data_IF_441002557242
#
_entry.id   IF_441002557242
#
_cell.length_a   1.000
_cell.length_b   1.000
_cell.length_c   1.000
_cell.angle_alpha   90.00
_cell.angle_beta   90.00
_cell.angle_gamma   90.00
#
_symmetry.space_group_name_H-M   'P 1'
#
loop_
_entity.id
_entity.type
_entity.pdbx_description
1 polymer ?
#
# COMPACT_ATOMS: atom_id res chain seq x y z
N UNK A 1 1.42 -6.52 -28.06
CA UNK A 1 3.09 -6.62 -28.09
C UNK A 1 4.15 -5.96 -29.47
N UNK A 2 3.30 -5.52 -30.32
CA UNK A 2 3.71 -4.30 -31.30
C UNK A 2 4.26 -2.96 -30.23
N UNK A 3 2.93 -2.69 -29.60
CA UNK A 3 3.21 -1.30 -29.58
C UNK A 3 3.84 -1.45 -27.81
N UNK A 4 4.29 -2.17 -27.87
CA UNK A 4 5.05 -2.67 -26.03
C UNK A 4 6.51 -2.68 -26.78
N UNK A 5 6.56 -3.62 -27.63
CA UNK A 5 8.46 -3.52 -28.48
C UNK A 5 8.33 -2.04 -28.89
N UNK A 6 7.67 -1.38 -29.26
CA UNK A 6 8.11 -0.10 -29.75
C UNK A 6 8.11 1.09 -28.57
N UNK A 7 7.19 0.88 -27.50
CA UNK A 7 7.60 1.61 -26.37
C UNK A 7 8.77 1.10 -25.15
N UNK A 8 9.03 0.17 -25.80
CA UNK A 8 10.59 -0.37 -24.91
C UNK A 8 12.06 0.00 -25.92
N UNK A 9 11.52 0.05 -27.11
CA UNK A 9 12.78 0.27 -28.06
C UNK A 9 13.22 -0.67 -28.37
N UNK A 10 12.93 -1.86 -27.76
CA UNK A 10 13.26 -3.25 -28.22
C UNK A 10 12.29 -4.23 -29.83
N UNK A 11 13.20 -5.08 -29.81
CA UNK A 11 12.55 -5.94 -31.32
C UNK A 11 11.59 -6.92 -30.60
N UNK A 12 10.51 -6.99 -31.40
CA UNK A 12 9.32 -7.83 -30.87
C UNK A 12 9.88 -9.26 -30.77
N UNK A 13 11.50 -9.80 -31.22
CA UNK A 13 11.63 -11.13 -30.92
C UNK A 13 12.59 -10.96 -29.94
N UNK A 14 13.04 -9.91 -29.20
CA UNK A 14 13.52 -9.80 -27.92
C UNK A 14 12.39 -10.20 -27.36
N UNK A 15 11.58 -9.51 -27.19
CA UNK A 15 10.28 -9.63 -25.84
C UNK A 15 10.16 -10.88 -25.99
N UNK A 16 9.70 -11.85 -27.12
CA UNK A 16 9.30 -12.98 -27.31
C UNK A 16 10.70 -13.52 -26.35
N UNK A 17 11.70 -13.35 -26.18
CA UNK A 17 12.73 -14.06 -25.54
C UNK A 17 12.53 -14.41 -24.39
N UNK A 18 11.46 -13.48 -23.55
CA UNK A 18 11.85 -13.26 -22.30
C UNK A 18 10.47 -13.57 -21.80
N UNK A 19 9.25 -13.14 -22.69
CA UNK A 19 7.77 -13.34 -22.07
C UNK A 19 6.94 -14.20 -23.46
N UNK A 20 6.17 -14.94 -23.13
CA UNK A 20 5.56 -15.64 -24.10
C UNK A 20 4.20 -14.69 -24.51
N UNK A 21 3.82 -14.41 -23.95
CA UNK A 21 2.45 -13.77 -24.48
C UNK A 21 2.25 -12.01 -23.26
N UNK A 22 1.36 -11.44 -23.70
CA UNK A 22 1.07 -9.76 -23.20
C UNK A 22 0.81 -10.46 -21.29
N UNK A 23 0.20 -11.14 -21.02
CA UNK A 23 -0.08 -11.49 -20.05
C UNK A 23 0.98 -11.90 -19.01
N UNK A 24 2.21 -12.39 -19.43
CA UNK A 24 3.61 -12.30 -18.23
C UNK A 24 4.09 -11.16 -18.06
N UNK A 25 3.82 -10.18 -19.37
CA UNK A 25 4.32 -8.74 -19.19
C UNK A 25 3.65 -8.07 -18.26
N UNK A 26 2.17 -8.44 -18.50
CA UNK A 26 1.43 -7.38 -17.80
C UNK A 26 1.55 -8.33 -15.85
N UNK A 27 1.77 -9.10 -15.88
CA UNK A 27 2.35 -9.66 -14.03
C UNK A 27 3.52 -9.43 -14.03
N UNK A 28 4.78 -9.30 -14.53
CA UNK A 28 5.83 -8.56 -14.62
C UNK A 28 6.17 -7.79 -14.36
N UNK A 29 5.22 -6.65 -14.84
CA UNK A 29 5.16 -4.83 -14.44
C UNK A 29 4.17 -4.64 -13.36
N UNK A 30 3.38 -5.45 -13.05
CA UNK A 30 2.88 -5.66 -11.26
C UNK A 30 3.60 -5.81 -10.19
N UNK A 31 4.55 -7.04 -10.73
CA UNK A 31 5.19 -7.50 -9.37
C UNK A 31 6.39 -6.45 -9.58
N UNK A 32 6.78 -5.81 -9.98
CA UNK A 32 8.18 -4.74 -10.15
C UNK A 32 7.71 -3.84 -9.39
N UNK A 33 6.22 -3.19 -9.70
CA UNK A 33 5.62 -2.24 -8.82
C UNK A 33 4.94 -2.20 -7.69
N UNK A 34 4.70 -3.70 -7.43
CA UNK A 34 4.65 -4.10 -5.90
C UNK A 34 6.27 -3.83 -5.28
N UNK A 35 7.01 -4.92 -5.42
CA UNK A 35 8.06 -4.67 -5.59
C UNK A 35 8.91 -3.51 -4.96
N UNK A 36 8.65 -1.96 -5.92
CA UNK A 36 8.88 -0.88 -5.61
C UNK A 36 8.35 -0.67 -4.83
N UNK A 37 6.94 -0.62 -4.68
CA UNK A 37 6.24 -0.50 -2.86
C UNK A 37 6.68 -0.83 -2.18
N UNK A 38 6.80 -1.95 -1.68
CA UNK A 38 7.96 -2.72 -0.70
C UNK A 38 9.15 -2.10 -0.08
N UNK A 39 9.51 -1.68 -0.70
CA UNK A 39 10.91 -0.86 -0.82
C UNK A 39 10.86 0.41 0.04
N UNK A 40 9.68 1.29 -0.74
CA UNK A 40 9.32 2.53 -0.28
C UNK A 40 9.03 2.79 0.92
N UNK A 41 7.49 1.45 1.18
CA UNK A 41 7.20 1.16 2.63
C UNK A 41 7.89 0.84 3.75
N UNK A 42 9.16 0.12 3.03
CA UNK A 42 10.04 -0.02 4.23
C UNK A 42 11.27 1.06 4.39
N UNK A 43 11.19 1.75 3.40
CA UNK A 43 12.33 2.73 4.09
C UNK A 43 11.53 4.07 4.74
N UNK A 44 10.43 4.39 4.39
CA UNK A 44 9.20 5.26 4.98
C UNK A 44 9.36 4.95 6.65
N UNK A 45 9.05 3.60 6.90
CA UNK A 45 9.36 2.83 8.30
C UNK A 45 10.43 2.75 8.93
N UNK A 46 11.51 3.25 8.36
CA UNK A 46 13.16 2.98 8.96
C UNK A 46 13.69 4.40 9.40
N UNK A 47 12.17 5.48 9.01
CA UNK A 47 12.54 6.82 9.22
C UNK A 47 12.61 6.83 11.00
N UNK A 48 13.18 7.93 11.87
CA UNK A 48 13.25 8.13 12.96
C UNK A 48 11.53 9.15 13.55
N UNK A 49 10.55 8.63 13.73
CA UNK A 49 9.28 8.99 13.65
C UNK A 49 8.65 8.06 14.80
N UNK A 50 7.88 8.56 15.52
CA UNK A 50 6.73 7.77 16.51
C UNK A 50 6.19 7.07 15.66
N UNK A 51 5.69 5.73 16.36
CA UNK A 51 5.36 4.49 16.08
C UNK A 51 3.64 5.39 15.34
N UNK A 52 3.09 5.98 16.20
CA UNK A 52 1.76 6.78 15.50
C UNK A 52 2.27 7.44 13.87
N UNK A 53 3.13 8.41 13.81
CA UNK A 53 4.01 8.63 12.89
C UNK A 53 4.09 7.74 11.26
N UNK A 54 4.58 6.90 11.97
CA UNK A 54 5.01 5.79 11.15
C UNK A 54 3.88 5.13 10.63
N UNK A 55 2.95 4.57 11.27
CA UNK A 55 1.98 4.15 10.64
C UNK A 55 0.78 4.78 9.53
N UNK A 56 0.85 6.21 9.93
CA UNK A 56 0.16 7.26 9.28
C UNK A 56 1.05 7.16 8.06
N UNK A 57 2.25 7.34 8.03
CA UNK A 57 3.19 7.44 6.80
C UNK A 57 3.17 6.41 5.76
N UNK A 58 3.19 5.19 6.86
CA UNK A 58 3.21 3.93 5.87
C UNK A 58 1.82 3.88 5.37
N UNK A 59 0.52 3.80 5.74
CA UNK A 59 -0.45 4.11 5.21
C UNK A 59 -0.54 4.93 3.86
N UNK A 60 -0.55 6.37 3.80
CA UNK A 60 -0.33 7.70 2.87
C UNK A 60 0.51 6.70 2.12
N UNK A 61 1.99 6.12 2.44
CA UNK A 61 2.62 5.67 1.17
C UNK A 61 2.29 4.89 0.44
N UNK A 62 1.36 3.71 1.07
CA UNK A 62 0.79 2.59 0.58
C UNK A 62 -0.59 3.38 -0.91
N UNK A 63 -1.53 3.62 -0.55
CA UNK A 63 -2.32 4.78 -1.27
C UNK A 63 -1.85 5.64 -2.33
N UNK A 64 -0.75 6.34 -1.83
CA UNK A 64 -0.14 7.56 -2.83
C UNK A 64 0.83 6.14 -3.92
N UNK A 65 1.57 5.78 -3.72
CA UNK A 65 2.19 4.39 -4.46
C UNK A 65 1.42 3.82 -5.63
N UNK A 66 0.00 3.04 -4.81
CA UNK A 66 -1.05 2.42 -5.79
C UNK A 66 -1.82 3.47 -6.42
N UNK A 67 -1.97 4.66 -6.06
CA UNK A 67 -2.58 5.81 -7.32
C UNK A 67 -1.68 5.76 -8.54
N UNK A 68 -0.21 6.26 -7.93
CA UNK A 68 0.82 6.72 -9.12
C UNK A 68 0.56 5.40 -9.91
N UNK A 69 0.88 4.37 -9.70
CA UNK A 69 0.61 2.71 -10.45
C UNK A 69 -0.45 2.80 -11.66
N UNK A 70 -1.29 3.14 -11.25
CA UNK A 70 -3.08 3.33 -11.49
C UNK A 70 -2.78 4.59 -12.81
N UNK A 71 -2.12 6.16 -12.33
CA UNK A 71 -2.32 6.62 -12.93
C UNK A 71 -0.98 6.46 -14.07
N UNK A 72 -0.39 6.11 -13.98
CA UNK A 72 1.17 5.81 -14.97
C UNK A 72 0.54 5.19 -16.32
N UNK A 73 -0.09 3.99 -15.84
CA UNK A 73 -0.12 2.90 -16.72
C UNK A 73 -1.77 2.99 -16.79
N UNK A 74 -1.86 4.13 -17.93
CA UNK A 74 -3.54 4.42 -18.16
C UNK A 74 -4.63 2.72 -18.50
N UNK A 75 -3.87 2.62 -19.24
CA UNK A 75 -4.55 1.16 -19.78
C UNK A 75 -3.99 0.15 -19.38
N UNK A 76 -3.39 0.14 -18.25
CA UNK A 76 -3.46 -1.34 -16.93
C UNK A 76 -4.92 -1.22 -16.07
N UNK A 77 -5.13 -0.08 -15.98
CA UNK A 77 -6.33 0.51 -15.10
C UNK A 77 -7.89 0.16 -15.11
N UNK A 78 -8.02 -0.47 -16.46
CA UNK A 78 -9.38 -1.61 -16.50
C UNK A 78 -9.08 -3.08 -16.77
N UNK A 79 -7.54 -3.21 -16.39
CA UNK A 79 -7.24 -4.65 -16.67
C UNK A 79 -7.29 -4.92 -15.04
N UNK A 80 -6.25 -3.78 -14.31
CA UNK A 80 -5.94 -4.14 -12.73
C UNK A 80 -7.52 -4.56 -12.05
N UNK A 81 -8.67 -3.78 -12.40
CA UNK A 81 -9.84 -3.87 -11.85
C UNK A 81 -10.26 -4.37 -12.20
N UNK A 82 -10.04 -5.33 -13.79
CA UNK A 82 -11.71 -6.24 -14.33
C UNK A 82 -10.78 -7.91 -14.12
N UNK A 83 -9.18 -8.21 -13.89
CA UNK A 83 -8.85 -9.02 -13.13
C UNK A 83 -8.15 -9.11 -11.68
N UNK A 84 -9.16 -8.60 -10.72
CA UNK A 84 -8.62 -9.10 -9.14
C UNK A 84 -7.92 -9.90 -8.85
N UNK A 85 -8.22 -11.07 -9.58
CA UNK A 85 -7.74 -12.66 -9.01
C UNK A 85 -6.47 -12.97 -8.85
N UNK A 86 -6.30 -12.35 -10.75
CA UNK A 86 -4.88 -12.11 -11.01
C UNK A 86 -3.99 -11.46 -10.43
N UNK A 87 -4.30 -10.34 -10.39
CA UNK A 87 -3.63 -9.50 -9.41
C UNK A 87 -3.78 -9.45 -7.66
N UNK A 88 -4.39 -10.60 -7.17
CA UNK A 88 -4.03 -10.75 -5.65
C UNK A 88 -3.59 -12.13 -5.27
N UNK A 89 -3.15 -12.83 -6.42
CA UNK A 89 -2.30 -13.68 -6.33
C UNK A 89 -0.75 -12.97 -6.71
N UNK A 90 -0.57 -12.37 -8.17
CA UNK A 90 0.70 -11.54 -8.02
C UNK A 90 1.65 -10.69 -6.52
N UNK A 91 0.19 -10.03 -5.25
CA UNK A 91 0.23 -9.48 -4.30
C UNK A 91 0.38 -10.35 -3.40
N UNK A 92 0.39 -11.60 -3.27
CA UNK A 92 0.69 -12.57 -2.06
C UNK A 92 1.81 -11.94 -1.44
N UNK A 93 2.91 -11.99 -2.06
CA UNK A 93 4.29 -11.87 -1.48
C UNK A 93 4.20 -9.74 -1.22
N UNK A 94 3.45 -8.98 -1.62
CA UNK A 94 3.40 -7.64 -1.58
C UNK A 94 2.82 -8.04 -0.01
N UNK A 95 1.64 -8.55 0.20
CA UNK A 95 0.86 -8.46 1.10
C UNK A 95 1.47 -9.10 2.33
N UNK A 96 2.10 -10.00 2.45
CA UNK A 96 2.34 -10.80 3.53
C UNK A 96 3.70 -10.05 4.12
N UNK A 97 4.61 -8.85 3.09
CA UNK A 97 5.71 -8.31 3.36
C UNK A 97 4.78 -6.95 4.20
N UNK A 98 3.70 -6.34 3.29
CA UNK A 98 3.56 -5.52 4.32
C UNK A 98 2.72 -5.45 6.00
N UNK A 99 1.95 -6.91 5.49
CA UNK A 99 1.64 -7.13 6.96
C UNK A 99 2.48 -7.37 8.39
N UNK A 100 4.08 -7.94 7.54
CA UNK A 100 5.00 -7.82 8.47
C UNK A 100 5.70 -6.98 9.09
N UNK A 101 5.61 -5.45 8.49
CA UNK A 101 5.76 -4.21 8.34
C UNK A 101 4.79 -3.90 9.50
N UNK A 102 3.87 -3.54 9.14
CA UNK A 102 2.44 -2.90 10.08
C UNK A 102 2.92 -3.81 11.70
N UNK A 103 2.73 -5.21 11.86
CA UNK A 103 3.25 -5.94 12.80
C UNK A 103 4.39 -5.52 13.41
N UNK A 104 5.78 -4.59 13.05
CA UNK A 104 6.51 -4.37 13.76
C UNK A 104 6.55 -3.10 14.21
N UNK A 105 5.80 -2.49 13.18
CA UNK A 105 5.12 -0.93 13.80
C UNK A 105 4.22 -0.82 14.89
N UNK A 106 3.41 -1.53 15.06
CA UNK A 106 2.29 -2.02 16.02
C UNK A 106 3.24 -2.50 17.25
N UNK A 107 3.86 -3.21 17.29
CA UNK A 107 4.63 -4.19 17.94
C UNK A 107 5.63 -3.14 18.67
N UNK A 108 6.12 -2.11 17.99
CA UNK A 108 6.86 -1.13 18.35
C UNK A 108 6.09 -0.12 19.19
N UNK A 109 5.25 0.06 18.79
CA UNK A 109 4.28 1.37 19.52
C UNK A 109 3.82 0.93 21.04
N UNK A 110 3.48 -0.90 20.79
CA UNK A 110 2.66 -1.30 22.40
C UNK A 110 4.26 -1.36 23.27
N UNK A 111 5.34 -1.78 22.99
CA UNK A 111 6.50 -1.70 23.40
C UNK A 111 6.75 -0.17 24.12
N UNK A 112 6.85 0.67 23.38
CA UNK A 112 6.94 1.82 24.03
C UNK A 112 5.39 2.50 24.74
N UNK A 113 4.45 1.83 25.32
CA UNK A 113 3.37 2.58 25.56
C UNK A 113 2.58 3.12 25.04
N UNK A 114 2.64 3.11 23.55
CA UNK A 114 1.66 4.45 22.09
C UNK A 114 0.69 3.76 21.98
N UNK A 115 0.70 2.54 22.19
CA UNK A 115 -0.60 1.65 21.72
C UNK A 115 -1.35 0.38 22.46
N UNK A 116 -2.21 0.70 22.68
CA UNK A 116 -2.66 -0.62 23.73
C UNK A 116 -3.60 -1.65 22.76
N UNK A 117 -3.08 -2.69 22.46
CA UNK A 117 -3.49 -3.52 21.27
C UNK A 117 -3.13 -5.23 22.04
N UNK A 118 -4.75 -5.31 22.00
CA UNK A 118 -4.89 -6.77 22.86
C UNK A 118 -4.65 -8.02 21.69
N UNK A 119 -4.55 -7.99 20.40
CA UNK A 119 -4.60 -9.11 19.42
C UNK A 119 -3.12 -8.26 18.28
N UNK A 120 -2.37 -8.46 18.28
CA UNK A 120 -1.20 -7.27 17.02
C UNK A 120 -1.68 -7.81 16.00
N UNK A 121 -2.10 -9.34 15.79
CA UNK A 121 -2.01 -9.98 14.17
C UNK A 121 -3.73 -9.83 13.42
N UNK A 122 -4.54 -9.75 14.67
CA UNK A 122 -6.23 -9.06 14.49
C UNK A 122 -6.17 -7.94 13.51
N UNK A 123 -5.13 -6.79 14.64
CA UNK A 123 -5.25 -5.54 14.11
C UNK A 123 -4.53 -5.29 12.86
N UNK A 124 -3.77 -6.04 13.04
CA UNK A 124 -2.66 -6.15 11.23
C UNK A 124 -3.60 -6.03 10.33
N UNK A 125 -4.22 -7.76 10.36
CA UNK A 125 -4.82 -7.91 9.34
C UNK A 125 -6.40 -6.47 9.41
N UNK A 126 -6.62 -6.42 9.98
CA UNK A 126 -7.81 -5.07 9.80
C UNK A 126 -7.26 -3.96 9.32
N UNK A 127 -5.97 -3.33 9.79
CA UNK A 127 -5.63 -2.53 9.04
C UNK A 127 -5.03 -2.66 7.38
N UNK A 128 -4.27 -3.73 7.62
CA UNK A 128 -4.36 -4.52 6.04
C UNK A 128 -5.69 -4.30 5.05
N UNK A 129 -6.94 -4.86 5.80
CA UNK A 129 -7.90 -4.91 4.38
C UNK A 129 -8.89 -4.02 4.10
N UNK A 130 -8.37 -2.57 5.51
CA UNK A 130 -9.18 -1.31 5.21
C UNK A 130 -8.18 -0.69 4.55
N UNK A 131 -6.80 -0.86 4.25
CA UNK A 131 -5.95 -0.20 3.43
C UNK A 131 -6.27 -0.58 1.69
N UNK A 132 -6.89 -1.99 1.69
CA UNK A 132 -7.29 -2.58 0.56
C UNK A 132 -8.53 -2.25 0.00
N UNK A 133 -9.10 -1.37 0.94
CA UNK A 133 -10.78 -1.39 0.72
C UNK A 133 -10.87 -0.05 0.25
N UNK A 134 -9.68 0.40 0.86
CA UNK A 134 -9.74 2.43 0.42
C UNK A 134 -8.53 2.63 -0.69
N UNK A 135 -7.96 1.72 -1.60
CA UNK A 135 -7.31 2.12 -2.56
C UNK A 135 -8.15 2.53 -3.68
N UNK A 136 -9.32 1.79 -3.93
CA UNK A 136 -10.75 2.05 -4.99
C UNK A 136 -10.88 3.85 -4.62
N UNK A 137 -11.55 3.92 -3.48
CA UNK A 137 -11.98 5.45 -3.28
C UNK A 137 -10.72 6.05 -3.15
N UNK A 138 -9.69 6.07 -3.31
CA UNK A 138 -8.17 6.84 -2.64
C UNK A 138 -8.00 7.07 -4.38
N UNK A 139 -7.69 6.59 -5.09
CA UNK A 139 -7.49 6.08 -6.74
C UNK A 139 -8.41 7.41 -7.42
N UNK A 140 -9.56 7.30 -6.89
CA UNK A 140 -10.96 8.47 -7.40
C UNK A 140 -11.14 9.05 -6.94
N UNK A 141 -10.31 9.69 -6.11
CA UNK A 141 -10.37 11.05 -5.25
C UNK A 141 -11.98 11.12 -4.50
N UNK A 142 -12.27 10.21 -3.75
CA UNK A 142 -13.70 9.93 -3.42
C UNK A 142 -13.33 10.04 -1.78
N UNK A 143 -12.25 9.84 -0.86
CA UNK A 143 -11.78 10.27 -0.41
C UNK A 143 -11.37 11.63 0.39
N UNK A 144 -11.27 12.79 -0.91
CA UNK A 144 -11.33 13.76 -0.61
C UNK A 144 -12.12 14.49 -0.49
N UNK A 145 -11.65 15.05 0.93
CA UNK A 145 -12.92 16.44 1.47
C UNK A 145 -12.65 17.40 1.89
N UNK A 146 -11.88 18.04 0.66
CA UNK A 146 -11.46 19.32 0.70
C UNK A 146 -10.56 19.77 1.73
N UNK A 147 -10.37 18.91 2.70
CA UNK A 147 -9.03 19.16 3.17
C UNK A 147 -7.75 18.78 3.08
N UNK A 148 -6.75 19.92 3.15
CA UNK A 148 -5.38 20.17 2.89
C UNK A 148 -4.39 18.62 3.24
N UNK A 149 -4.11 18.41 2.26
CA UNK A 149 -2.97 17.17 2.86
C UNK A 149 -2.11 16.93 4.49
N UNK A 150 -1.85 18.05 4.96
CA UNK A 150 -1.50 18.27 6.19
C UNK A 150 -2.88 17.87 7.59
N UNK A 151 -3.99 18.70 6.88
CA UNK A 151 -5.34 18.09 7.90
C UNK A 151 -6.04 16.87 7.63
N UNK A 152 -5.48 16.43 6.32
CA UNK A 152 -6.12 15.04 6.12
C UNK A 152 -4.94 13.69 6.81
N UNK A 153 -3.95 14.28 7.37
CA UNK A 153 -2.71 13.38 7.74
C UNK A 153 -3.18 13.25 9.21
N UNK A 154 -3.31 14.41 9.96
CA UNK A 154 -3.69 15.03 10.97
C UNK A 154 -5.13 14.20 11.81
N UNK A 155 -5.89 13.80 10.51
CA UNK A 155 -7.33 13.41 11.17
C UNK A 155 -7.46 12.15 10.74
N UNK A 156 -6.44 11.41 10.38
CA UNK A 156 -6.12 10.08 9.80
C UNK A 156 -5.61 10.08 11.65
N UNK A 157 -4.60 10.66 11.71
CA UNK A 157 -3.82 10.16 13.13
C UNK A 157 -4.57 10.01 14.24
N UNK A 158 -5.11 11.20 14.18
CA UNK A 158 -6.53 11.23 15.22
C UNK A 158 -7.37 9.76 15.68
N UNK A 159 -7.97 9.31 14.18
CA UNK A 159 -8.53 8.20 14.11
C UNK A 159 -8.02 6.67 14.94
N UNK A 160 -6.64 6.86 13.99
CA UNK A 160 -5.39 5.64 14.73
C UNK A 160 -5.62 5.94 16.22
N UNK A 161 -5.29 6.81 16.65
CA UNK A 161 -4.67 7.32 18.18
C UNK A 161 -6.15 7.12 18.83
N UNK A 162 -7.55 7.08 18.67
CA UNK A 162 -8.49 6.74 19.64
C UNK A 162 -9.18 5.39 19.14
N UNK A 163 -8.17 4.53 17.84
CA UNK A 163 -8.79 3.16 17.74
C UNK A 163 -7.61 2.64 18.59
N UNK A 164 -6.36 2.62 19.00
CA UNK A 164 -5.63 1.63 19.34
C UNK A 164 -4.26 2.45 20.46
N UNK A 165 -4.27 3.47 20.33
CA UNK A 165 -3.46 4.74 21.18
C UNK A 165 -4.07 4.30 22.69
N UNK A 166 -2.90 4.16 23.51
CA UNK A 166 -3.18 4.22 24.63
C UNK A 166 -4.12 5.03 25.39
N UNK A 167 -5.29 4.91 26.21
CA UNK A 167 -6.42 5.64 26.77
C UNK A 167 -5.49 5.85 27.94
N UNK A 168 -5.36 7.41 28.15
CA UNK A 168 -5.43 7.25 29.79
C UNK A 168 -6.46 7.62 30.55
N UNK A 169 -6.29 5.96 31.06
CA UNK A 169 -7.98 5.73 32.04
C UNK A 169 -7.85 7.18 33.25
N UNK A 170 -8.89 8.51 32.63
CA UNK A 170 -9.27 9.51 34.02
C UNK A 170 -9.28 8.43 34.93
N UNK A 171 -8.82 8.36 36.07
CA UNK A 171 -9.12 8.31 37.39
C UNK A 171 -10.22 8.96 37.67
N UNK A 172 -11.62 8.42 37.83
CA UNK A 172 -12.22 8.93 38.93
C UNK A 172 -11.96 9.10 40.11
#
# INVERSE_FOLDING_TARGET
>A
MNDISQAAGKGRRTLYTYFKNKEEIFDAVVEAEMERLAREMAEVASRLLTPEDKLVAVIYCHLEAIKEVVQRNGNMRAEFFRDAWRVSLIRKRFDSNEKKLLAQILADGERQGVFDIENIQLTVNIIHYCLRGLEIPYIYGRLDTGLSPIASRAAVQRIIHRAIGHQFKKNN
#
